data_IF_377413436833
#
_entry.id   IF_377413436833
#
_cell.length_a   1.000
_cell.length_b   1.000
_cell.length_c   1.000
_cell.angle_alpha   90.00
_cell.angle_beta   90.00
_cell.angle_gamma   90.00
#
_symmetry.space_group_name_H-M   'P 1'
#
loop_
_entity.id
_entity.type
_entity.pdbx_description
1 polymer ?
#
# COMPACT_ATOMS: atom_id res chain seq x y z
N UNK A 1 11.79 5.59 -41.35
CA UNK A 1 11.96 6.07 -39.54
C UNK A 1 9.88 6.21 -38.83
N UNK A 2 9.09 6.11 -39.70
CA UNK A 2 7.73 6.07 -39.64
C UNK A 2 7.76 4.34 -38.75
N UNK A 3 8.08 3.16 -39.75
CA UNK A 3 8.48 1.93 -39.60
C UNK A 3 8.73 1.12 -38.50
N UNK A 4 10.03 2.05 -38.22
CA UNK A 4 10.44 1.54 -36.90
C UNK A 4 9.71 2.20 -36.01
N UNK A 5 9.27 3.62 -35.98
CA UNK A 5 8.36 4.17 -34.64
C UNK A 5 7.29 2.85 -34.32
N UNK A 6 6.26 2.74 -35.55
CA UNK A 6 5.85 1.32 -35.54
C UNK A 6 5.85 -0.08 -34.79
N UNK A 7 7.16 -0.29 -35.33
CA UNK A 7 7.52 -1.60 -34.56
C UNK A 7 8.15 -1.50 -33.29
N UNK A 8 8.44 -0.18 -32.49
CA UNK A 8 8.75 0.06 -31.21
C UNK A 8 7.28 0.15 -30.36
N UNK A 9 6.40 0.60 -31.03
CA UNK A 9 4.72 1.08 -30.20
C UNK A 9 4.24 -0.25 -30.30
N UNK A 10 4.54 -1.41 -31.52
CA UNK A 10 3.86 -2.21 -31.45
C UNK A 10 4.28 -3.21 -30.37
N UNK A 11 5.77 -3.21 -30.58
CA UNK A 11 6.81 -4.58 -28.81
C UNK A 11 6.31 -3.81 -27.46
N UNK A 12 6.15 -2.37 -27.90
CA UNK A 12 5.88 -2.46 -26.26
C UNK A 12 4.58 -2.23 -26.07
N UNK A 13 3.64 -2.21 -26.83
CA UNK A 13 2.69 -2.41 -26.67
C UNK A 13 1.67 -3.96 -26.05
N UNK A 14 2.86 -4.93 -26.72
CA UNK A 14 2.60 -6.41 -26.11
C UNK A 14 2.24 -7.03 -24.69
N UNK A 15 1.58 -7.55 -24.44
CA UNK A 15 1.81 -8.43 -23.01
C UNK A 15 2.57 -8.86 -22.39
N UNK A 16 2.92 -9.22 -23.29
CA UNK A 16 4.63 -10.33 -23.36
C UNK A 16 5.96 -9.54 -22.97
N UNK A 17 5.87 -8.22 -23.29
CA UNK A 17 6.84 -7.33 -23.30
C UNK A 17 6.76 -6.82 -21.78
N UNK A 18 5.43 -6.39 -21.67
CA UNK A 18 5.04 -5.82 -20.04
C UNK A 18 5.83 -6.81 -19.05
N UNK A 19 4.95 -8.18 -19.45
CA UNK A 19 5.02 -9.30 -18.48
C UNK A 19 6.37 -9.42 -18.47
N UNK A 20 7.81 -9.50 -19.43
CA UNK A 20 9.15 -9.89 -19.03
C UNK A 20 9.79 -8.75 -18.57
N UNK A 21 9.28 -6.86 -18.44
CA UNK A 21 9.76 -6.17 -17.58
C UNK A 21 9.22 -6.32 -16.24
N UNK A 22 8.04 -6.66 -16.37
CA UNK A 22 7.71 -7.24 -15.01
C UNK A 22 8.37 -7.82 -13.92
N UNK A 23 8.62 -9.40 -14.72
CA UNK A 23 9.33 -10.29 -14.07
C UNK A 23 10.60 -9.93 -13.77
N UNK A 24 11.54 -9.26 -14.30
CA UNK A 24 12.68 -8.84 -14.38
C UNK A 24 12.91 -7.98 -13.08
N UNK A 25 11.74 -7.25 -12.62
CA UNK A 25 11.75 -6.12 -11.31
C UNK A 25 11.16 -7.55 -10.08
N UNK A 26 10.51 -8.06 -10.10
CA UNK A 26 9.04 -9.08 -9.22
C UNK A 26 10.85 -10.02 -8.76
N UNK A 27 11.65 -10.27 -9.84
CA UNK A 27 12.74 -11.26 -8.99
C UNK A 27 13.54 -10.83 -8.49
N UNK A 28 13.95 -9.01 -8.23
CA UNK A 28 14.68 -9.40 -7.40
C UNK A 28 14.07 -9.01 -6.03
N UNK A 29 12.68 -9.17 -5.73
CA UNK A 29 11.87 -9.10 -4.67
C UNK A 29 10.76 -9.95 -4.68
N UNK A 30 11.59 -11.23 -4.15
CA UNK A 30 10.36 -12.18 -4.76
C UNK A 30 8.75 -12.13 -3.16
N UNK A 31 7.68 -12.50 -3.24
CA UNK A 31 6.62 -12.44 -2.61
C UNK A 31 7.15 -13.48 -1.39
N UNK A 32 6.98 -13.33 -0.28
CA UNK A 32 7.38 -13.78 0.88
C UNK A 32 5.91 -14.42 1.16
N UNK A 33 6.10 -15.54 1.55
CA UNK A 33 4.57 -16.44 2.26
C UNK A 33 4.84 -16.33 3.64
N UNK A 34 3.40 -16.24 4.23
CA UNK A 34 3.94 -15.98 5.59
C UNK A 34 4.05 -16.93 6.53
N UNK A 35 4.24 -18.29 6.25
CA UNK A 35 4.79 -18.93 7.17
C UNK A 35 6.28 -18.82 7.07
N UNK A 36 6.96 -18.23 6.34
CA UNK A 36 8.01 -17.72 6.30
C UNK A 36 8.64 -16.61 6.54
N UNK A 37 7.96 -15.97 7.21
CA UNK A 37 8.34 -14.82 7.85
C UNK A 37 8.87 -14.56 8.87
N UNK A 38 9.75 -14.14 9.12
CA UNK A 38 10.40 -13.87 10.34
C UNK A 38 9.61 -13.09 11.37
N UNK A 39 9.78 -12.41 12.60
CA UNK A 39 9.60 -11.63 13.42
C UNK A 39 10.25 -10.39 12.94
N UNK A 40 8.95 -9.32 12.68
CA UNK A 40 8.97 -7.76 12.93
C UNK A 40 8.59 -6.77 13.87
N UNK A 41 8.75 -5.78 13.86
CA UNK A 41 8.33 -4.91 14.86
C UNK A 41 6.66 -4.28 14.43
N UNK A 42 6.95 -4.05 12.87
CA UNK A 42 5.63 -3.59 12.22
C UNK A 42 5.15 -3.81 10.60
N UNK A 43 4.11 -3.95 10.31
CA UNK A 43 3.87 -4.09 8.98
C UNK A 43 3.39 -3.16 8.60
N UNK A 44 4.09 -2.76 7.19
CA UNK A 44 3.47 -1.17 6.80
C UNK A 44 2.43 -1.19 5.53
N UNK A 45 1.38 -0.57 5.78
CA UNK A 45 0.69 -0.55 4.49
C UNK A 45 0.23 0.29 3.67
N UNK A 46 0.93 0.87 2.44
CA UNK A 46 1.04 1.93 1.48
C UNK A 46 -0.19 2.07 1.17
N UNK A 47 -0.84 3.23 0.99
CA UNK A 47 -2.16 4.05 0.46
C UNK A 47 -2.04 3.52 -0.97
N UNK A 48 -3.31 3.51 -1.41
CA UNK A 48 -3.51 3.68 -3.22
C UNK A 48 -4.57 2.48 -3.18
N UNK A 49 -5.40 2.04 -2.42
CA UNK A 49 -6.12 0.67 -2.77
C UNK A 49 -7.58 0.94 -2.69
N UNK A 50 -7.87 2.54 -2.19
CA UNK A 50 -9.52 3.20 -2.24
C UNK A 50 -9.41 4.13 -3.37
N UNK A 51 -10.43 4.10 -4.00
CA UNK A 51 -11.31 5.12 -4.87
C UNK A 51 -12.54 5.46 -3.87
N UNK A 52 -12.41 7.17 -3.52
CA UNK A 52 -13.14 7.62 -2.71
C UNK A 52 -13.60 8.93 -3.75
N UNK A 53 -15.34 8.72 -4.04
CA UNK A 53 -15.92 9.54 -4.38
C UNK A 53 -17.16 10.23 -3.46
N UNK A 54 -17.78 11.38 -3.73
CA UNK A 54 -18.79 12.01 -2.82
C UNK A 54 -19.84 11.99 -3.92
N UNK A 55 -21.09 11.16 -3.30
CA UNK A 55 -22.23 11.07 -3.81
C UNK A 55 -22.93 11.96 -3.07
N UNK A 56 -24.43 13.06 -3.94
CA UNK A 56 -24.91 13.58 -3.33
C UNK A 56 -24.88 14.17 -1.30
N UNK A 57 -23.49 14.33 -1.78
CA UNK A 57 -22.88 15.19 0.09
C UNK A 57 -22.48 13.74 1.21
N UNK A 58 -22.40 12.88 0.38
CA UNK A 58 -21.85 11.59 1.43
C UNK A 58 -20.55 11.03 0.68
N UNK A 59 -19.49 11.04 1.50
CA UNK A 59 -18.41 10.35 1.01
C UNK A 59 -18.46 8.68 1.04
N UNK A 60 -18.50 8.13 -0.28
CA UNK A 60 -18.27 6.80 0.05
C UNK A 60 -16.83 6.32 -0.63
N UNK A 61 -16.38 5.23 -0.49
CA UNK A 61 -15.60 4.57 -1.02
C UNK A 61 -15.22 2.92 -1.42
N UNK A 62 -14.95 3.19 -2.12
CA UNK A 62 -14.59 1.79 -3.15
C UNK A 62 -13.58 1.12 -3.07
N UNK A 63 -13.17 -0.22 -2.92
CA UNK A 63 -11.83 -1.29 -2.83
C UNK A 63 -11.51 -1.00 -4.62
N UNK A 64 -10.38 -0.44 -4.87
CA UNK A 64 -9.55 -0.95 -6.48
C UNK A 64 -8.83 -2.21 -6.34
N UNK A 65 -7.90 -1.80 -5.11
CA UNK A 65 -7.00 -3.58 -5.17
C UNK A 65 -6.77 -3.33 -3.99
N UNK A 66 -7.19 -4.59 -2.89
CA UNK A 66 -7.47 -4.50 -1.52
C UNK A 66 -6.62 -5.37 -1.01
N UNK A 67 -5.28 -6.55 -1.92
CA UNK A 67 -4.63 -7.50 -1.69
C UNK A 67 -3.62 -6.91 -0.08
N UNK A 68 -3.13 -5.90 -0.44
CA UNK A 68 -1.93 -5.39 0.71
C UNK A 68 -3.02 -5.16 2.39
N UNK A 69 -4.25 -4.51 2.19
CA UNK A 69 -4.63 -4.13 2.86
C UNK A 69 -4.87 -5.77 3.66
N UNK A 70 -5.70 -6.80 2.99
CA UNK A 70 -5.38 -8.13 3.77
C UNK A 70 -4.61 -8.72 4.22
N UNK A 71 -3.32 -8.66 3.47
CA UNK A 71 -2.12 -9.21 3.78
C UNK A 71 -1.27 -8.48 5.22
N UNK A 72 -1.42 -7.12 5.31
CA UNK A 72 -0.97 -6.50 6.36
C UNK A 72 -1.67 -6.70 7.69
N UNK A 73 -3.10 -7.02 7.46
CA UNK A 73 -4.24 -8.04 8.77
C UNK A 73 -3.67 -9.39 9.46
N UNK A 74 -3.32 -9.76 8.17
CA UNK A 74 -2.92 -11.53 8.00
C UNK A 74 -1.47 -11.35 8.64
N UNK A 75 -0.59 -10.62 8.37
CA UNK A 75 0.70 -10.49 9.19
C UNK A 75 0.66 -10.30 10.73
N UNK A 76 -0.32 -9.46 10.81
CA UNK A 76 -0.47 -8.85 12.32
C UNK A 76 -1.75 -9.56 12.99
N UNK A 77 -2.11 -10.42 12.56
CA UNK A 77 -2.93 -11.43 12.97
C UNK A 77 -1.87 -12.92 13.28
N UNK A 78 -1.54 -13.24 12.75
CA UNK A 78 -0.67 -14.35 12.40
C UNK A 78 0.50 -14.10 13.81
N UNK A 79 0.76 -13.05 14.67
CA UNK A 79 1.70 -12.71 15.46
C UNK A 79 3.05 -12.50 15.00
N UNK A 80 3.36 -12.17 13.92
CA UNK A 80 4.68 -11.57 12.98
C UNK A 80 5.11 -10.43 13.41
N UNK A 81 4.34 -9.55 13.74
CA UNK A 81 4.20 -8.11 14.37
C UNK A 81 3.42 -7.98 15.43
N UNK A 82 3.86 -6.85 15.93
CA UNK A 82 2.25 -6.55 17.21
C UNK A 82 2.08 -4.95 16.47
N UNK A 83 2.52 -4.72 15.38
CA UNK A 83 2.27 -3.33 15.09
C UNK A 83 1.44 -2.98 13.71
N UNK A 84 0.77 -2.43 13.28
CA UNK A 84 0.46 -2.30 11.76
C UNK A 84 0.09 -1.07 11.30
N UNK A 85 0.94 -0.36 10.42
CA UNK A 85 1.42 0.75 9.89
C UNK A 85 0.11 1.36 8.51
N UNK A 86 -0.86 2.11 8.59
CA UNK A 86 -1.09 2.66 7.45
C UNK A 86 -0.72 3.99 7.06
N UNK A 87 -0.40 3.91 5.46
CA UNK A 87 0.39 5.47 5.08
C UNK A 87 -1.40 6.20 4.86
N UNK A 88 -1.08 7.80 5.24
CA UNK A 88 -2.20 8.62 5.15
C UNK A 88 -1.90 9.70 3.75
N UNK A 89 -2.16 8.36 2.72
CA UNK A 89 -2.42 8.98 1.14
C UNK A 89 -3.87 9.74 1.14
N UNK A 90 -3.42 10.88 0.19
CA UNK A 90 -4.43 11.80 -0.02
C UNK A 90 -4.20 12.64 -1.27
N UNK A 91 -5.22 12.51 -2.25
CA UNK A 91 -4.90 12.79 -3.85
C UNK A 91 -4.71 14.46 -3.51
N UNK A 92 -4.39 15.04 -4.25
CA UNK A 92 -4.14 16.91 -4.15
C UNK A 92 -5.41 17.29 -4.45
N UNK A 93 -5.79 16.92 -5.85
CA UNK A 93 -7.03 17.20 -5.98
C UNK A 93 -8.69 16.72 -6.01
N UNK A 94 -8.45 16.02 -5.09
CA UNK A 94 -9.60 14.73 -4.12
C UNK A 94 -10.61 15.65 -2.84
N UNK A 95 -11.72 15.73 -2.89
CA UNK A 95 -12.14 15.96 -1.54
C UNK A 95 -12.43 14.89 -0.68
N UNK A 96 -11.82 13.91 -0.78
CA UNK A 96 -11.54 12.69 0.06
C UNK A 96 -11.09 12.88 1.81
N UNK A 97 -11.09 11.96 2.32
CA UNK A 97 -10.39 11.62 3.54
C UNK A 97 -9.30 11.18 3.43
N UNK A 98 -8.24 11.19 4.16
CA UNK A 98 -6.77 10.39 3.96
C UNK A 98 -7.64 9.08 4.15
N UNK A 99 -6.76 8.30 3.12
CA UNK A 99 -6.81 7.03 3.21
C UNK A 99 -6.56 6.09 4.46
N UNK A 100 -5.40 6.14 4.83
CA UNK A 100 -5.21 5.38 6.26
C UNK A 100 -6.41 5.80 7.20
N UNK A 101 -6.78 6.79 7.26
CA UNK A 101 -8.18 6.78 8.34
C UNK A 101 -9.34 6.12 8.10
N UNK A 102 -9.27 5.85 6.58
CA UNK A 102 -10.76 5.00 6.10
C UNK A 102 -9.91 3.13 6.16
N UNK A 103 -8.85 3.62 6.27
CA UNK A 103 -8.35 1.88 6.02
C UNK A 103 -7.97 1.28 7.66
N UNK A 104 -7.98 2.30 8.58
CA UNK A 104 -8.10 1.76 10.37
C UNK A 104 -9.65 1.63 10.64
N UNK A 105 -10.24 2.35 10.17
CA UNK A 105 -11.60 1.94 10.47
C UNK A 105 -12.44 0.27 10.03
N UNK A 106 -11.96 0.39 8.58
CA UNK A 106 -11.84 -1.21 7.70
C UNK A 106 -11.46 -2.06 9.16
N UNK A 107 -10.03 -1.76 9.41
CA UNK A 107 -9.12 -2.73 10.30
C UNK A 107 -9.60 -2.91 11.74
N UNK A 108 -10.06 -2.18 12.42
CA UNK A 108 -11.24 -2.34 13.71
C UNK A 108 -12.77 -2.52 13.54
N UNK A 109 -13.11 -3.15 12.04
CA UNK A 109 -14.38 -3.52 12.02
C UNK A 109 -14.17 -5.10 12.13
N UNK A 110 -12.73 -5.19 11.31
CA UNK A 110 -12.54 -7.29 11.11
C UNK A 110 -11.49 -7.69 12.40
N UNK A 111 -11.71 -6.47 13.62
CA UNK A 111 -11.22 -6.51 14.79
C UNK A 111 -9.68 -6.59 15.04
N UNK A 112 -8.92 -5.69 14.52
CA UNK A 112 -8.06 -5.22 14.64
C UNK A 112 -8.12 -4.58 16.27
N UNK A 113 -6.87 -5.09 16.78
CA UNK A 113 -7.11 -3.62 18.24
C UNK A 113 -6.72 -2.27 17.70
N UNK A 114 -7.41 -1.20 17.94
CA UNK A 114 -7.10 0.20 17.47
C UNK A 114 -5.90 0.94 18.42
N UNK A 115 -5.09 0.12 19.60
CA UNK A 115 -3.98 0.55 19.83
C UNK A 115 -2.32 0.14 19.09
N UNK A 116 -2.96 -0.90 17.96
CA UNK A 116 -1.52 -2.21 17.39
C UNK A 116 -1.91 -0.82 16.18
N UNK A 117 -2.55 0.08 15.63
CA UNK A 117 -2.29 0.85 14.40
C UNK A 117 -1.63 2.39 14.74
N UNK A 118 -0.86 2.89 13.76
CA UNK A 118 -0.26 3.94 13.40
C UNK A 118 -1.22 4.63 12.16
N UNK A 119 -0.97 5.74 11.73
CA UNK A 119 -1.06 6.23 11.12
C UNK A 119 0.30 7.28 10.59
N UNK A 120 0.50 7.47 9.28
CA UNK A 120 1.46 8.06 8.94
C UNK A 120 0.69 9.58 9.21
N UNK A 121 1.88 10.78 9.11
CA UNK A 121 1.57 12.32 8.60
C UNK A 121 0.88 11.94 7.48
N UNK A 122 -0.24 13.19 6.47
CA UNK A 122 -0.50 13.08 5.23
C UNK A 122 0.49 12.85 4.49
N UNK A 123 0.13 12.45 3.34
CA UNK A 123 1.28 11.84 2.33
C UNK A 123 0.69 12.39 1.16
N UNK A 124 1.04 12.80 -0.08
CA UNK A 124 0.25 13.14 -1.60
C UNK A 124 1.39 12.00 -2.81
N UNK A 125 2.23 11.38 -2.88
CA UNK A 125 3.20 10.43 -3.39
C UNK A 125 4.06 9.32 -2.64
N UNK A 126 4.47 8.30 -2.91
CA UNK A 126 5.10 7.32 -2.39
C UNK A 126 6.37 7.70 -2.30
N UNK A 127 7.18 8.98 -2.42
CA UNK A 127 8.28 8.92 -1.98
C UNK A 127 8.11 9.92 -0.53
N UNK A 128 7.02 10.61 -0.35
CA UNK A 128 6.44 10.98 0.99
C UNK A 128 6.37 10.26 1.84
N UNK A 129 4.98 8.48 1.20
CA UNK A 129 4.91 7.52 2.30
C UNK A 129 6.48 6.91 2.61
N UNK A 130 7.62 6.91 1.99
CA UNK A 130 8.70 6.56 2.33
C UNK A 130 9.17 7.24 3.70
N UNK A 131 9.25 8.25 3.52
CA UNK A 131 9.89 9.30 4.43
C UNK A 131 8.97 9.84 5.91
N UNK A 132 7.83 9.66 5.73
CA UNK A 132 7.03 9.43 6.54
C UNK A 132 6.88 8.46 7.89
N UNK A 133 7.05 6.87 6.90
CA UNK A 133 7.13 5.49 7.22
C UNK A 133 8.72 5.67 8.59
N UNK A 134 9.63 6.41 6.93
CA UNK A 134 11.11 6.58 8.38
C UNK A 134 11.09 7.09 9.57
N UNK A 135 10.33 8.12 9.19
CA UNK A 135 10.29 9.11 10.54
C UNK A 135 9.05 8.53 11.36
N UNK A 136 8.09 7.69 11.25
CA UNK A 136 7.46 7.08 12.16
C UNK A 136 8.41 5.42 12.75
N UNK A 137 9.03 4.66 12.11
CA UNK A 137 10.24 3.99 12.65
C UNK A 137 10.80 4.24 13.92
N UNK A 138 11.27 5.99 13.28
CA UNK A 138 12.35 6.53 14.52
C UNK A 138 11.78 6.84 16.07
N UNK A 139 10.53 7.73 15.76
CA UNK A 139 10.20 7.81 16.68
C UNK A 139 9.19 6.60 17.61
N UNK A 140 8.76 5.85 17.05
CA UNK A 140 8.65 4.35 17.71
C UNK A 140 9.38 3.38 18.20
N UNK A 141 11.41 3.90 17.71
CA UNK A 141 12.03 2.47 18.10
C UNK A 141 11.67 1.48 16.90
N UNK A 142 10.80 1.82 15.53
CA UNK A 142 10.80 0.53 14.65
C UNK A 142 12.41 0.51 14.10
N UNK A 143 12.66 -0.98 14.39
CA UNK A 143 13.70 -1.20 13.69
C UNK A 143 13.39 -1.84 12.26
N UNK A 144 12.71 -3.03 12.45
CA UNK A 144 12.29 -4.15 11.09
C UNK A 144 11.04 -3.89 10.87
N UNK A 145 10.94 -3.28 9.03
CA UNK A 145 9.29 -3.29 8.73
C UNK A 145 9.23 -5.01 7.45
#
# INVERSE_FOLDING_TARGET
MIILGCFVLLGSALPLTAQLIWQGLEKQHPPKVLDRLGSYDAVVVLSGMLSGFSYKGTFRSEWADPDRFFAGIEVLKSGKTSTLIFTRGLLPWGNSKAEGEILKIKAIEMGVNETQIILSDTVYNTAEEARAVKELMEENGIDKI
#
